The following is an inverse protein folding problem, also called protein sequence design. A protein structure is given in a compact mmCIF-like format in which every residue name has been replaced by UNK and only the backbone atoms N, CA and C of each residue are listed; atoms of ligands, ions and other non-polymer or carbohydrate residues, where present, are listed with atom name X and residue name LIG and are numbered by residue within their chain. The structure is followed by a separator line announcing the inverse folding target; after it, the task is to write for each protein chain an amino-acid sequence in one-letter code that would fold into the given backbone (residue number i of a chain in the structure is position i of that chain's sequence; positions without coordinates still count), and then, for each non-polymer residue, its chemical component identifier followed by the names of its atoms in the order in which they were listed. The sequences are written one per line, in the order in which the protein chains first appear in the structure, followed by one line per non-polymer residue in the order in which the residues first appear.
data_IF_821584814752
#
_entry.id   IF_821584814752
#
_cell.length_a   1.000
_cell.length_b   1.000
_cell.length_c   1.000
_cell.angle_alpha   90.00
_cell.angle_beta   90.00
_cell.angle_gamma   90.00
#
_symmetry.space_group_name_H-M   'P 1'
#
loop_
_entity.id
_entity.type
_entity.pdbx_description
1 polymer ?
#
# COMPACT_ATOMS: atom_id res chain seq x y z
N UNK A 1 61.38 91.65 -98.99
CA UNK A 1 62.14 90.40 -98.34
C UNK A 1 63.55 90.63 -99.62
N UNK A 2 63.80 91.58 -99.39
CA UNK A 2 65.85 91.82 -99.97
C UNK A 2 66.29 90.83 -99.70
N UNK A 3 67.17 89.46 -100.21
CA UNK A 3 67.61 88.79 -99.25
C UNK A 3 69.21 89.60 -98.81
N UNK A 4 70.11 88.82 -98.16
CA UNK A 4 71.15 89.51 -97.70
C UNK A 4 72.09 89.84 -99.37
N UNK A 5 71.75 88.60 -99.46
CA UNK A 5 72.84 88.39 -101.11
C UNK A 5 72.29 89.33 -102.31
N UNK A 6 71.03 89.74 -102.78
CA UNK A 6 70.60 90.54 -103.04
C UNK A 6 71.13 92.01 -102.70
N UNK A 7 70.99 92.47 -101.46
CA UNK A 7 71.39 93.69 -101.11
C UNK A 7 73.16 93.87 -101.19
N UNK A 8 74.08 93.02 -101.62
CA UNK A 8 75.15 92.82 -101.47
C UNK A 8 75.63 92.85 -103.19
N UNK A 9 74.41 92.83 -104.12
CA UNK A 9 74.76 92.55 -105.70
C UNK A 9 73.70 93.45 -106.34
N UNK A 10 72.96 94.35 -105.29
CA UNK A 10 72.87 95.82 -105.89
C UNK A 10 73.54 96.81 -106.76
N UNK A 11 73.80 96.94 -108.46
CA UNK A 11 74.09 98.27 -108.52
C UNK A 11 73.40 99.16 -109.23
N UNK A 12 73.81 100.30 -108.80
CA UNK A 12 72.99 101.64 -109.66
C UNK A 12 73.87 102.22 -110.36
N UNK A 13 72.66 103.14 -110.54
CA UNK A 13 72.92 104.00 -112.13
C UNK A 13 74.32 105.23 -111.92
N UNK A 14 74.94 105.09 -112.61
CA UNK A 14 76.09 105.83 -112.55
C UNK A 14 75.62 107.45 -113.28
N UNK A 15 75.02 108.72 -112.87
CA UNK A 15 75.22 110.21 -113.44
C UNK A 15 76.76 110.89 -112.95
N UNK A 16 76.51 111.59 -113.82
CA UNK A 16 77.44 113.39 -113.58
C UNK A 16 78.29 113.63 -112.42
N UNK A 17 79.22 112.35 -112.04
CA UNK A 17 80.23 112.94 -110.92
C UNK A 17 79.65 111.86 -109.50
N UNK A 18 78.82 110.67 -110.10
CA UNK A 18 78.59 109.56 -108.98
C UNK A 18 77.30 109.08 -109.20
N UNK A 19 76.65 107.91 -108.00
CA UNK A 19 75.63 106.69 -108.07
C UNK A 19 74.08 107.95 -107.94
N UNK A 20 73.39 107.98 -108.49
CA UNK A 20 72.06 108.25 -108.81
C UNK A 20 71.11 108.32 -107.35
N UNK A 21 71.15 109.67 -106.59
CA UNK A 21 70.65 109.99 -105.73
C UNK A 21 69.07 109.68 -105.61
N UNK A 22 68.52 109.22 -106.37
CA UNK A 22 67.00 109.06 -106.24
C UNK A 22 66.80 107.19 -105.93
N UNK A 23 67.38 106.94 -107.03
CA UNK A 23 67.45 105.36 -107.02
C UNK A 23 68.32 104.95 -106.05
N UNK A 24 69.60 105.19 -105.30
CA UNK A 24 69.90 105.18 -104.11
C UNK A 24 68.89 105.37 -102.65
N UNK A 25 68.27 106.30 -102.89
CA UNK A 25 67.02 106.93 -101.34
C UNK A 25 66.05 105.83 -101.73
N UNK A 26 65.04 105.23 -102.93
CA UNK A 26 64.52 104.32 -103.32
C UNK A 26 64.57 102.85 -102.27
N UNK A 27 66.02 102.50 -103.08
CA UNK A 27 66.33 101.60 -102.84
C UNK A 27 66.56 101.55 -100.92
N UNK A 28 67.02 102.80 -100.40
CA UNK A 28 67.95 102.40 -98.91
C UNK A 28 66.37 102.52 -98.19
N UNK A 29 65.40 103.13 -98.86
CA UNK A 29 63.63 103.30 -98.05
C UNK A 29 63.34 101.80 -97.99
N UNK A 30 62.87 100.78 -98.95
CA UNK A 30 62.77 99.35 -99.48
C UNK A 30 63.92 98.74 -98.54
N UNK A 31 65.06 98.93 -98.31
CA UNK A 31 65.83 98.33 -97.00
C UNK A 31 65.20 98.35 -95.49
N UNK A 32 65.22 100.02 -95.74
CA UNK A 32 64.48 99.64 -94.13
C UNK A 32 63.44 99.39 -93.75
N UNK A 33 62.16 99.24 -95.09
CA UNK A 33 61.01 98.64 -94.14
C UNK A 33 61.42 97.48 -94.20
N UNK A 34 62.08 97.20 -94.97
CA UNK A 34 62.27 95.42 -94.92
C UNK A 34 62.93 94.99 -93.70
N UNK A 35 63.86 95.61 -93.22
CA UNK A 35 64.51 95.57 -92.16
C UNK A 35 63.70 96.07 -90.99
N UNK A 36 63.00 97.03 -90.69
CA UNK A 36 61.68 97.20 -90.34
C UNK A 36 60.83 95.85 -90.28
N UNK A 37 60.08 95.45 -91.06
CA UNK A 37 59.35 93.90 -90.86
C UNK A 37 60.28 92.65 -90.23
N UNK A 38 61.70 92.54 -90.40
CA UNK A 38 62.57 91.49 -89.92
C UNK A 38 62.44 91.84 -88.61
N UNK A 39 62.81 93.30 -88.13
CA UNK A 39 63.03 93.51 -86.95
C UNK A 39 61.90 93.55 -85.57
N UNK A 40 60.57 93.60 -86.63
CA UNK A 40 58.99 93.76 -86.01
C UNK A 40 59.06 91.90 -85.36
N UNK A 41 59.10 91.47 -86.21
CA UNK A 41 58.46 90.11 -86.74
C UNK A 41 59.53 89.05 -85.27
N UNK A 42 60.77 89.93 -85.29
CA UNK A 42 61.79 88.66 -84.16
C UNK A 42 61.68 89.21 -82.89
N UNK A 43 60.88 90.58 -82.78
CA UNK A 43 60.29 90.87 -81.79
C UNK A 43 59.28 90.29 -80.99
N UNK A 44 58.41 90.23 -82.12
CA UNK A 44 57.22 89.61 -81.84
C UNK A 44 57.24 87.75 -81.81
N UNK A 45 58.36 87.38 -82.45
CA UNK A 45 58.89 85.71 -82.23
C UNK A 45 59.14 85.88 -80.85
N UNK A 46 60.24 86.72 -80.69
CA UNK A 46 60.51 86.51 -79.15
C UNK A 46 59.50 87.16 -77.70
N UNK A 47 58.75 87.69 -78.17
CA UNK A 47 57.47 87.63 -77.03
C UNK A 47 56.86 86.14 -77.06
N UNK A 48 56.51 85.89 -78.54
CA UNK A 48 55.86 84.63 -78.24
C UNK A 48 56.34 83.62 -77.35
N UNK A 49 58.04 83.29 -78.32
CA UNK A 49 58.82 82.47 -77.15
C UNK A 49 58.99 82.48 -75.93
N UNK A 50 59.01 83.71 -75.05
CA UNK A 50 58.82 84.12 -74.22
C UNK A 50 57.10 83.72 -73.07
N UNK A 51 56.19 83.89 -73.65
CA UNK A 51 54.98 83.56 -73.21
C UNK A 51 55.09 82.14 -73.07
N UNK A 52 55.23 81.24 -74.43
CA UNK A 52 55.25 79.67 -74.53
C UNK A 52 56.15 79.38 -73.79
N UNK A 53 57.12 79.34 -73.65
CA UNK A 53 58.34 78.72 -72.31
C UNK A 53 57.63 79.26 -71.12
N UNK A 54 57.05 80.58 -70.75
CA UNK A 54 56.37 81.16 -69.29
C UNK A 54 55.39 79.65 -69.33
N UNK A 55 54.64 79.52 -70.28
CA UNK A 55 52.96 78.13 -70.10
C UNK A 55 53.66 77.06 -70.32
N UNK A 56 54.83 76.67 -70.78
CA UNK A 56 55.55 75.61 -70.52
C UNK A 56 56.09 75.02 -68.77
N UNK A 57 56.48 76.14 -68.58
CA UNK A 57 56.72 75.89 -67.16
C UNK A 57 55.73 76.06 -66.15
N UNK A 58 54.65 76.65 -66.46
CA UNK A 58 53.47 76.58 -65.95
C UNK A 58 53.00 75.01 -65.60
N UNK A 59 52.87 74.34 -66.86
CA UNK A 59 52.19 72.66 -67.13
C UNK A 59 53.09 71.93 -66.96
N UNK A 60 54.31 72.12 -66.76
CA UNK A 60 55.51 71.37 -66.14
C UNK A 60 55.01 71.18 -64.66
N UNK A 61 55.55 72.64 -63.88
CA UNK A 61 54.89 72.61 -62.40
C UNK A 61 53.68 71.89 -62.12
N UNK A 62 52.60 72.32 -62.73
CA UNK A 62 50.62 71.67 -62.49
C UNK A 62 51.28 70.01 -62.90
N UNK A 63 52.09 69.61 -63.52
CA UNK A 63 51.93 68.25 -64.26
C UNK A 63 53.19 67.51 -62.86
N UNK A 64 54.56 68.23 -62.40
CA UNK A 64 54.61 67.94 -60.81
C UNK A 64 53.83 67.71 -59.85
N UNK A 65 52.86 68.32 -59.85
CA UNK A 65 51.80 68.68 -58.67
C UNK A 65 50.73 67.22 -58.49
N UNK A 66 50.39 67.62 -59.68
CA UNK A 66 49.32 66.29 -60.39
C UNK A 66 49.68 65.08 -59.93
N UNK A 67 51.13 64.80 -60.42
CA UNK A 67 52.20 63.10 -60.54
C UNK A 67 52.30 63.10 -58.89
N UNK A 68 52.43 64.17 -57.46
CA UNK A 68 52.55 64.27 -56.40
C UNK A 68 51.18 63.82 -56.09
N UNK A 69 49.73 64.25 -56.01
CA UNK A 69 48.56 63.86 -55.74
C UNK A 69 48.28 62.69 -56.38
N UNK A 70 48.36 62.19 -57.27
CA UNK A 70 48.28 60.62 -57.66
C UNK A 70 49.15 59.61 -57.04
N UNK A 71 50.59 60.05 -56.68
CA UNK A 71 51.25 59.15 -55.78
C UNK A 71 50.29 59.12 -54.29
N UNK A 72 49.96 60.21 -53.68
CA UNK A 72 50.16 60.34 -52.44
C UNK A 72 48.58 59.40 -52.12
N UNK A 73 47.58 59.83 -53.29
CA UNK A 73 46.26 59.15 -53.89
C UNK A 73 46.19 57.52 -53.74
N UNK A 74 47.37 56.81 -54.11
CA UNK A 74 47.53 55.39 -54.74
C UNK A 74 48.12 54.82 -52.98
N UNK A 75 49.34 55.63 -52.98
CA UNK A 75 49.66 55.24 -51.11
C UNK A 75 48.91 55.06 -50.45
N UNK A 76 47.42 55.96 -50.50
CA UNK A 76 46.89 55.84 -49.46
C UNK A 76 45.72 54.76 -49.95
N UNK A 77 45.37 54.75 -51.30
CA UNK A 77 44.84 53.18 -51.56
C UNK A 77 45.09 52.05 -51.10
N UNK A 78 46.39 51.97 -51.27
CA UNK A 78 47.30 50.43 -51.12
C UNK A 78 46.99 50.27 -49.50
N UNK A 79 47.31 51.98 -48.53
CA UNK A 79 47.30 51.52 -47.34
C UNK A 79 46.18 50.93 -46.59
N UNK A 80 45.07 51.58 -47.21
CA UNK A 80 43.43 51.65 -46.91
C UNK A 80 43.25 49.79 -47.32
N UNK A 81 44.01 49.37 -48.77
CA UNK A 81 43.91 48.19 -49.08
C UNK A 81 44.22 46.68 -48.00
N UNK A 82 45.39 47.20 -47.41
CA UNK A 82 46.38 46.57 -47.02
C UNK A 82 46.00 46.32 -45.37
N UNK A 83 45.23 47.90 -44.85
CA UNK A 83 44.34 47.41 -43.27
C UNK A 83 42.88 46.91 -43.45
N UNK A 84 42.05 46.41 -45.19
CA UNK A 84 40.92 45.49 -45.29
C UNK A 84 41.81 44.31 -44.84
N UNK A 85 42.55 43.81 -45.96
CA UNK A 85 43.33 42.67 -45.67
C UNK A 85 43.85 42.15 -44.56
N UNK A 86 44.39 42.77 -43.72
CA UNK A 86 44.52 42.48 -42.24
C UNK A 86 43.42 42.22 -41.33
N UNK A 87 42.30 43.54 -41.67
CA UNK A 87 40.75 43.06 -40.85
C UNK A 87 39.92 41.74 -41.35
N UNK A 88 40.31 41.44 -42.54
CA UNK A 88 39.48 40.21 -43.04
C UNK A 88 40.52 39.22 -42.07
N UNK A 89 41.83 38.71 -42.68
CA UNK A 89 42.78 38.09 -41.57
C UNK A 89 42.28 37.83 -40.41
N UNK A 90 41.90 38.53 -39.50
CA UNK A 90 41.96 39.28 -38.40
C UNK A 90 40.07 38.41 -37.74
N UNK A 91 39.16 38.27 -38.82
CA UNK A 91 38.42 38.04 -38.82
C UNK A 91 37.79 36.40 -39.15
N UNK A 92 38.71 36.17 -40.10
CA UNK A 92 38.77 34.66 -40.25
C UNK A 92 39.67 34.10 -39.03
N UNK A 93 39.95 34.39 -38.39
CA UNK A 93 41.11 33.54 -37.15
C UNK A 93 40.09 33.57 -36.28
N UNK A 94 39.13 34.55 -35.99
CA UNK A 94 37.89 34.63 -34.68
C UNK A 94 36.97 33.71 -35.06
N UNK A 95 36.81 33.54 -36.68
CA UNK A 95 35.66 33.12 -36.97
C UNK A 95 35.83 31.30 -36.67
N UNK A 96 36.81 31.26 -36.70
CA UNK A 96 37.79 29.63 -37.03
C UNK A 96 37.79 29.31 -35.37
N UNK A 97 37.93 30.64 -34.53
CA UNK A 97 38.21 30.14 -32.98
C UNK A 97 36.84 29.81 -32.70
N UNK A 98 35.60 30.82 -32.93
CA UNK A 98 34.59 30.62 -32.84
C UNK A 98 34.10 28.80 -33.63
N UNK A 99 33.97 28.68 -34.33
CA UNK A 99 33.90 26.97 -34.67
C UNK A 99 34.37 25.75 -33.82
N UNK A 100 35.72 26.10 -33.64
CA UNK A 100 36.28 25.28 -32.64
C UNK A 100 35.49 24.65 -30.73
N UNK A 101 35.46 26.39 -30.68
CA UNK A 101 34.60 26.13 -29.22
C UNK A 101 33.05 25.39 -29.83
N UNK A 102 32.37 26.31 -31.14
CA UNK A 102 31.41 25.42 -31.18
C UNK A 102 31.28 24.04 -31.54
N UNK A 103 32.30 23.49 -32.18
CA UNK A 103 32.71 22.07 -31.95
C UNK A 103 32.99 21.48 -30.61
N UNK A 104 33.41 21.52 -29.78
CA UNK A 104 33.98 21.29 -28.38
C UNK A 104 32.58 21.91 -27.17
N UNK A 105 31.81 22.50 -27.58
CA UNK A 105 30.18 22.88 -27.37
C UNK A 105 29.39 21.77 -27.72
N UNK A 106 29.07 21.93 -28.72
CA UNK A 106 28.06 20.20 -29.82
C UNK A 106 28.83 19.18 -29.28
N UNK A 107 30.35 18.68 -29.09
CA UNK A 107 30.36 17.56 -28.02
C UNK A 107 29.93 17.24 -27.01
N UNK A 108 29.94 18.38 -26.22
CA UNK A 108 29.95 18.23 -24.54
C UNK A 108 28.28 18.15 -24.55
N UNK A 109 27.55 18.60 -25.43
CA UNK A 109 26.00 18.19 -25.43
C UNK A 109 25.22 16.98 -25.33
N UNK A 110 26.36 16.29 -26.86
CA UNK A 110 25.97 14.95 -26.92
C UNK A 110 26.41 14.10 -26.02
N UNK A 111 27.67 14.51 -25.40
CA UNK A 111 27.60 13.72 -23.91
C UNK A 111 26.82 13.96 -22.98
N UNK A 112 26.81 14.81 -22.96
CA UNK A 112 25.27 15.38 -21.70
C UNK A 112 23.50 14.82 -21.92
N UNK A 113 23.38 14.37 -23.10
CA UNK A 113 22.62 13.83 -24.19
C UNK A 113 22.33 12.41 -23.52
N UNK A 114 24.10 11.59 -23.80
CA UNK A 114 23.93 10.41 -23.44
C UNK A 114 24.13 10.16 -21.82
N UNK A 115 24.37 10.72 -21.29
CA UNK A 115 24.50 10.66 -20.00
C UNK A 115 22.56 10.42 -19.26
N UNK A 116 21.99 11.98 -19.64
CA UNK A 116 20.59 12.03 -19.50
C UNK A 116 19.66 11.03 -20.11
N UNK A 117 20.00 10.26 -20.88
CA UNK A 117 19.48 8.54 -21.69
C UNK A 117 19.93 7.65 -20.52
N UNK A 118 21.03 7.50 -20.79
CA UNK A 118 21.30 6.30 -19.75
C UNK A 118 20.48 6.52 -17.83
N UNK A 119 20.40 7.92 -17.39
CA UNK A 119 20.21 8.16 -16.51
C UNK A 119 18.48 7.97 -16.26
N UNK A 120 18.03 8.13 -17.62
CA UNK A 120 16.55 8.22 -17.57
C UNK A 120 15.86 6.23 -17.45
N UNK A 121 16.85 5.37 -18.00
CA UNK A 121 16.53 4.32 -18.54
C UNK A 121 16.90 3.66 -16.89
N UNK A 122 17.98 4.19 -15.96
CA UNK A 122 18.07 3.63 -15.17
C UNK A 122 17.28 4.53 -13.67
N UNK A 123 16.47 5.32 -14.00
CA UNK A 123 15.40 5.85 -12.90
C UNK A 123 13.76 4.82 -13.70
N UNK A 124 13.96 4.62 -14.85
CA UNK A 124 12.60 3.42 -15.59
C UNK A 124 12.64 2.09 -14.44
N UNK A 125 14.31 1.28 -14.82
CA UNK A 125 14.02 0.49 -14.01
C UNK A 125 14.17 0.14 -12.57
N UNK A 126 14.35 1.43 -11.67
CA UNK A 126 14.30 1.64 -10.01
C UNK A 126 12.49 1.67 -9.47
N UNK A 127 12.12 2.51 -11.14
CA UNK A 127 10.37 2.62 -10.57
C UNK A 127 10.43 1.18 -10.96
N UNK A 128 10.17 0.30 -11.64
CA UNK A 128 9.73 -1.33 -12.08
C UNK A 128 9.93 -1.92 -10.61
N UNK A 129 11.22 -2.20 -9.95
CA UNK A 129 11.93 -2.68 -8.98
C UNK A 129 10.73 -2.03 -7.33
N UNK A 130 10.56 -0.58 -7.38
CA UNK A 130 9.76 0.01 -6.58
C UNK A 130 7.79 -0.57 -6.72
N UNK A 131 7.85 -0.77 -7.97
CA UNK A 131 6.38 -1.29 -8.42
C UNK A 131 6.41 -2.97 -7.57
N UNK A 132 7.82 -3.30 -7.95
CA UNK A 132 7.81 -4.95 -7.61
C UNK A 132 7.92 -5.04 -6.15
N UNK A 133 8.57 -4.35 -6.03
CA UNK A 133 8.42 -4.77 -3.66
C UNK A 133 7.28 -4.06 -3.40
N UNK A 134 6.48 -3.03 -3.75
CA UNK A 134 5.00 -2.33 -3.62
C UNK A 134 4.33 -3.93 -3.55
N UNK A 135 4.46 -4.79 -4.64
CA UNK A 135 3.44 -5.55 -4.85
C UNK A 135 3.45 -6.90 -3.89
N UNK A 136 5.05 -6.91 -3.48
CA UNK A 136 5.35 -8.36 -2.33
C UNK A 136 4.82 -7.55 -1.31
N UNK A 137 4.85 -6.36 -0.76
CA UNK A 137 4.37 -6.07 0.20
C UNK A 137 3.07 -5.80 0.21
N UNK A 138 2.02 -5.94 -0.27
CA UNK A 138 0.72 -6.29 -0.89
C UNK A 138 0.31 -7.80 -0.29
N UNK A 139 1.37 -8.34 -0.99
CA UNK A 139 0.43 -9.70 -0.23
C UNK A 139 1.45 -10.32 1.06
N UNK A 140 2.33 -9.53 1.30
CA UNK A 140 2.98 -9.82 2.96
C UNK A 140 1.68 -9.71 3.71
N UNK A 141 1.24 -8.05 3.37
CA UNK A 141 0.34 -7.56 4.44
C UNK A 141 -1.03 -8.56 4.00
N UNK A 142 -1.35 -8.90 2.84
CA UNK A 142 -2.40 -9.89 2.62
C UNK A 142 -2.47 -10.93 3.70
N UNK A 143 -1.54 -11.76 3.56
CA UNK A 143 -0.77 -13.03 4.48
C UNK A 143 -0.91 -12.73 5.81
N UNK A 144 0.09 -11.66 6.43
CA UNK A 144 -0.56 -11.71 7.81
C UNK A 144 -1.76 -10.94 8.34
N UNK A 145 -2.48 -10.51 7.58
CA UNK A 145 -4.17 -10.24 7.88
C UNK A 145 -4.66 -11.49 7.71
N UNK A 146 -4.16 -12.83 7.10
CA UNK A 146 -5.04 -14.15 7.35
C UNK A 146 -4.59 -15.19 8.26
N UNK A 147 -3.07 -14.62 8.59
CA UNK A 147 -2.49 -15.64 10.10
C UNK A 147 -3.11 -14.94 11.36
N UNK A 148 -3.71 -13.35 10.99
CA UNK A 148 -3.84 -12.61 12.54
C UNK A 148 -5.37 -13.07 12.43
N UNK A 149 -6.15 -13.63 11.83
CA UNK A 149 -8.00 -14.16 11.78
C UNK A 149 -7.14 -15.39 11.98
N UNK A 150 -6.45 -15.88 11.57
CA UNK A 150 -6.51 -17.30 12.12
C UNK A 150 -6.26 -17.17 13.47
N UNK A 151 -5.22 -16.86 14.08
CA UNK A 151 -4.45 -16.91 15.66
C UNK A 151 -6.26 -16.02 16.30
N UNK A 152 -6.52 -14.93 15.85
CA UNK A 152 -7.69 -14.72 16.94
C UNK A 152 -9.06 -15.97 16.22
N UNK A 153 -9.25 -16.72 15.94
CA UNK A 153 -9.95 -18.09 15.55
C UNK A 153 -9.57 -19.18 16.56
N UNK A 154 -8.08 -19.18 16.42
CA UNK A 154 -7.77 -20.23 17.27
C UNK A 154 -7.76 -19.90 18.84
N UNK A 155 -7.57 -18.63 18.99
CA UNK A 155 -7.39 -18.38 20.72
C UNK A 155 -8.99 -18.15 21.29
N UNK A 156 -10.35 -17.93 20.23
CA UNK A 156 -11.48 -17.98 20.50
C UNK A 156 -11.66 -19.21 21.02
N UNK A 157 -11.77 -20.22 19.84
CA UNK A 157 -11.69 -22.02 20.23
C UNK A 157 -10.75 -22.38 21.24
N UNK A 158 -9.70 -22.28 21.55
CA UNK A 158 -9.26 -22.21 22.69
C UNK A 158 -9.99 -21.59 24.21
N UNK A 159 -10.24 -20.73 24.21
CA UNK A 159 -10.88 -20.17 24.97
C UNK A 159 -12.31 -20.98 25.84
N UNK A 160 -13.09 -21.37 24.46
CA UNK A 160 -14.63 -21.91 24.15
C UNK A 160 -14.11 -23.35 25.05
N UNK A 161 -13.06 -24.10 24.59
CA UNK A 161 -12.05 -25.47 24.97
C UNK A 161 -12.32 -25.27 26.57
N UNK A 162 -11.06 -24.61 27.02
CA UNK A 162 -10.94 -24.01 28.26
C UNK A 162 -11.83 -23.91 29.35
N UNK A 163 -12.96 -23.35 28.98
CA UNK A 163 -14.15 -22.83 29.58
C UNK A 163 -14.74 -23.91 29.54
N UNK A 164 -15.47 -24.88 28.71
CA UNK A 164 -15.69 -26.87 28.44
C UNK A 164 -14.74 -27.18 29.42
N UNK A 165 -13.84 -27.37 29.88
CA UNK A 165 -13.16 -27.94 30.80
C UNK A 165 -13.36 -27.72 32.56
N UNK A 166 -13.30 -26.11 32.42
CA UNK A 166 -13.98 -25.82 33.53
C UNK A 166 -15.12 -26.24 34.46
N UNK A 167 -16.51 -26.13 33.12
CA UNK A 167 -17.96 -26.47 33.34
C UNK A 167 -17.85 -28.10 33.88
N UNK A 168 -16.92 -29.12 32.45
CA UNK A 168 -16.32 -30.56 32.86
C UNK A 168 -16.08 -30.38 34.35
N UNK A 169 -15.11 -29.87 34.83
CA UNK A 169 -14.57 -30.66 36.25
C UNK A 169 -15.65 -29.47 37.22
N UNK A 170 -16.27 -28.68 37.23
CA UNK A 170 -17.77 -28.42 37.90
C UNK A 170 -18.37 -29.57 38.05
N UNK A 171 -18.79 -30.34 36.92
CA UNK A 171 -19.80 -31.32 36.79
C UNK A 171 -19.07 -32.46 37.83
N UNK A 172 -18.12 -32.63 37.35
CA UNK A 172 -17.49 -34.09 38.16
C UNK A 172 -17.43 -33.48 39.24
N UNK A 173 -17.16 -32.23 40.22
CA UNK A 173 -17.39 -32.37 41.65
C UNK A 173 -18.82 -32.15 41.91
N UNK A 174 -19.97 -32.11 41.08
CA UNK A 174 -20.77 -31.56 41.59
C UNK A 174 -21.44 -33.28 41.96
N UNK A 175 -20.78 -33.81 40.67
CA UNK A 175 -21.37 -35.55 40.62
C UNK A 175 -20.27 -36.51 41.78
N UNK A 176 -19.53 -35.55 42.33
CA UNK A 176 -18.75 -36.62 43.49
C UNK A 176 -19.47 -35.78 44.34
N UNK A 177 -19.77 -34.76 45.05
CA UNK A 177 -20.18 -34.36 46.15
C UNK A 177 -21.92 -35.06 46.12
N UNK A 178 -22.42 -34.93 44.83
CA UNK A 178 -24.07 -36.08 45.10
C UNK A 178 -23.68 -37.51 45.80
N UNK A 179 -22.73 -38.59 45.02
CA UNK A 179 -22.15 -39.50 45.56
C UNK A 179 -21.59 -39.47 46.26
N UNK A 180 -21.04 -38.74 47.33
CA UNK A 180 -20.57 -38.54 48.68
C UNK A 180 -22.10 -38.20 49.38
N UNK A 181 -22.72 -37.60 49.20
CA UNK A 181 -24.15 -36.77 49.81
C UNK A 181 -24.97 -38.31 49.91
N UNK A 182 -25.36 -39.21 48.55
CA UNK A 182 -25.52 -40.01 48.75
C UNK A 182 -25.65 -41.40 49.61
N UNK A 183 -24.34 -41.34 49.80
CA UNK A 183 -23.19 -42.31 50.45
C UNK A 183 -23.64 -41.88 51.97
N UNK A 184 -23.63 -41.12 52.43
CA UNK A 184 -23.79 -40.16 53.74
C UNK A 184 -25.61 -40.75 54.06
N UNK A 185 -26.24 -40.06 53.00
CA UNK A 185 -27.37 -40.60 53.28
C UNK A 185 -27.98 -42.07 53.83
N UNK A 186 -27.40 -42.88 52.60
CA UNK A 186 -27.98 -44.03 52.62
C UNK A 186 -27.09 -44.80 53.85
N UNK A 187 -25.94 -44.06 54.37
CA UNK A 187 -25.29 -44.68 55.68
C UNK A 187 -26.46 -44.32 57.32
N UNK A 188 -26.55 -43.10 56.99
CA UNK A 188 -27.38 -42.65 57.96
C UNK A 188 -28.84 -43.81 57.98
N UNK A 189 -29.92 -43.49 56.80
CA UNK A 189 -31.17 -44.71 56.30
C UNK A 189 -30.49 -45.51 56.84
N UNK A 190 -29.62 -46.50 56.20
CA UNK A 190 -29.26 -47.85 56.88
C UNK A 190 -29.51 -47.92 58.56
N UNK A 191 -28.32 -46.74 58.90
CA UNK A 191 -28.65 -47.05 60.50
C UNK A 191 -29.54 -47.20 61.24
N UNK A 192 -30.25 -46.08 60.95
CA UNK A 192 -31.82 -45.89 61.31
C UNK A 192 -32.34 -47.16 61.32
N UNK A 193 -32.34 -47.76 59.71
CA UNK A 193 -33.70 -49.28 59.60
C UNK A 193 -32.91 -50.22 60.73
N UNK A 194 -31.81 -50.19 61.34
CA UNK A 194 -30.93 -51.40 62.02
C UNK A 194 -31.32 -50.70 63.67
N UNK A 195 -31.61 -49.52 63.40
CA UNK A 195 -32.30 -48.97 65.21
C UNK A 195 -33.78 -49.45 65.34
N UNK A 196 -34.24 -49.44 64.37
CA UNK A 196 -35.87 -49.49 64.34
C UNK A 196 -36.54 -50.83 64.01
N UNK A 197 -35.05 -51.95 63.74
CA UNK A 197 -35.20 -53.42 63.41
C UNK A 197 -35.01 -53.64 65.01
N UNK A 198 -34.06 -53.36 65.72
CA UNK A 198 -33.43 -53.49 67.02
C UNK A 198 -34.76 -53.32 68.23
N UNK A 199 -35.60 -52.02 67.69
CA UNK A 199 -36.17 -51.74 68.63
C UNK A 199 -37.69 -52.29 68.57
N UNK A 200 -37.90 -52.76 67.15
CA UNK A 200 -39.02 -54.12 66.74
C UNK A 200 -38.57 -55.46 67.26
N UNK A 201 -37.54 -55.90 67.32
CA UNK A 201 -36.98 -57.11 67.77
C UNK A 201 -36.89 -56.79 70.03
N UNK A 202 -36.67 -55.76 70.50
CA UNK A 202 -37.02 -56.29 71.85
C UNK A 202 -38.31 -55.40 71.93
N UNK A 203 -39.16 -55.02 71.47
CA UNK A 203 -40.79 -54.85 71.41
C UNK A 203 -41.45 -56.55 71.31
N UNK A 204 -40.81 -57.11 70.34
CA UNK A 204 -40.85 -58.47 70.21
C UNK A 204 -40.63 -59.64 71.13
N UNK A 205 -39.63 -59.20 71.91
CA UNK A 205 -39.12 -59.93 73.62
C UNK A 205 -40.10 -59.67 74.38
N UNK A 206 -40.24 -58.50 74.61
CA UNK A 206 -40.90 -57.38 75.34
C UNK A 206 -42.84 -58.05 75.48
N UNK A 207 -43.35 -58.34 74.22
CA UNK A 207 -44.35 -59.14 73.94
C UNK A 207 -44.43 -60.95 74.54
N UNK A 208 -43.24 -61.37 73.88
CA UNK A 208 -43.03 -62.98 74.58
C UNK A 208 -43.00 -63.23 75.89
N UNK A 209 -42.03 -62.56 76.24
CA UNK A 209 -42.29 -62.50 78.12
C UNK A 209 -43.44 -61.85 78.63
N UNK A 210 -44.09 -61.18 78.05
CA UNK A 210 -45.59 -60.85 78.96
C UNK A 210 -46.56 -62.16 78.55
N UNK A 211 -46.73 -62.59 77.24
CA UNK A 211 -47.00 -63.84 76.93
C UNK A 211 -46.74 -65.43 77.87
N UNK A 212 -45.17 -65.42 78.16
CA UNK A 212 -44.70 -66.22 79.12
C UNK A 212 -45.40 -66.03 80.35
N UNK A 213 -45.15 -65.00 81.11
CA UNK A 213 -45.66 -64.35 82.37
C UNK A 213 -47.31 -64.79 82.34
N UNK A 214 -48.39 -64.69 81.85
CA UNK A 214 -49.75 -65.15 81.37
C UNK A 214 -49.74 -66.44 81.65
N UNK A 215 -49.37 -66.99 80.47
CA UNK A 215 -49.16 -68.67 81.18
C UNK A 215 -49.70 -69.50 82.40
N UNK A 216 -48.85 -69.34 83.07
CA UNK A 216 -48.67 -69.85 84.81
C UNK A 216 -50.24 -69.35 85.37
N UNK A 217 -50.40 -68.18 85.10
CA UNK A 217 -51.88 -67.65 85.52
C UNK A 217 -52.81 -68.52 84.72
N UNK A 218 -53.07 -68.89 83.59
CA UNK A 218 -53.96 -69.46 82.92
C UNK A 218 -53.99 -70.96 83.35
N UNK A 219 -52.61 -71.87 83.32
CA UNK A 219 -52.40 -72.99 83.93
C UNK A 219 -53.19 -73.10 85.48
N UNK A 220 -52.84 -71.75 86.35
CA UNK A 220 -53.89 -72.37 87.51
C UNK A 220 -55.56 -72.27 87.27
N UNK A 221 -55.59 -71.51 86.62
CA UNK A 221 -57.10 -71.18 86.34
C UNK A 221 -58.10 -72.65 85.55
N UNK A 222 -56.92 -73.32 85.39
CA UNK A 222 -57.10 -74.35 84.24
C UNK A 222 -57.61 -75.27 85.68
N UNK A 223 -56.22 -75.09 86.47
CA UNK A 223 -56.62 -76.08 87.61
C UNK A 223 -57.61 -76.18 88.91
N UNK A 224 -57.88 -74.65 88.79
CA UNK A 224 -58.91 -74.77 89.27
C UNK A 224 -60.78 -74.87 89.17
N UNK A 225 -60.78 -75.14 87.46
CA UNK A 225 -61.93 -75.22 86.85
C UNK A 225 -61.50 -76.90 86.98
N UNK A 226 -60.71 -77.27 86.65
CA UNK A 226 -60.44 -79.14 86.87
C UNK A 226 -61.03 -79.10 88.30
N UNK A 227 -60.30 -78.54 89.61
CA UNK A 227 -61.23 -78.94 90.81
C UNK A 227 -62.73 -78.87 90.95
N UNK A 228 -63.11 -77.31 90.19
CA UNK A 228 -64.63 -77.64 90.39
C UNK A 228 -65.30 -78.75 89.57
N UNK A 229 -65.20 -78.72 88.52
CA UNK A 229 -65.61 -80.71 87.80
C UNK A 229 -65.59 -81.80 88.83
N UNK A 230 -64.70 -81.56 89.76
CA UNK A 230 -64.51 -82.82 90.37
C UNK A 230 -65.51 -82.69 91.31
N UNK A 231 -65.65 -81.46 91.98
CA UNK A 231 -66.80 -81.34 92.89
C UNK A 231 -68.08 -81.46 92.86
N UNK A 232 -68.67 -81.12 91.15
CA UNK A 232 -69.63 -81.18 90.99
C UNK A 232 -69.86 -82.70 90.46
N UNK A 233 -68.99 -83.30 89.97
CA UNK A 233 -68.99 -84.82 89.75
C UNK A 233 -69.50 -85.69 91.09
N UNK A 234 -69.17 -85.26 92.25
CA UNK A 234 -69.11 -85.60 93.69
C UNK A 234 -70.33 -85.35 93.96
N UNK A 235 -71.28 -84.03 93.98
CA UNK A 235 -72.92 -84.47 93.94
C UNK A 235 -73.57 -84.89 93.16
N UNK A 236 -72.92 -85.01 92.07
CA UNK A 236 -74.56 -85.71 91.02
C UNK A 236 -74.53 -87.35 91.78
N UNK A 237 -73.54 -87.55 92.00
CA UNK A 237 -73.51 -89.13 92.65
C UNK A 237 -74.03 -89.48 93.73
N UNK A 238 -73.91 -88.47 95.02
CA UNK A 238 -74.96 -88.39 95.88
C UNK A 238 -76.38 -88.24 95.84
N UNK A 239 -76.71 -87.39 95.11
CA UNK A 239 -78.01 -87.14 94.37
C UNK A 239 -78.67 -88.56 93.67
N UNK A 240 -77.68 -89.16 93.37
CA UNK A 240 -78.55 -90.49 92.67
C UNK A 240 -78.78 -91.64 93.75
N UNK A 241 -77.97 -91.79 95.04
CA UNK A 241 -77.94 -92.15 95.79
C UNK A 241 -79.30 -92.60 97.00
N UNK A 242 -79.93 -91.13 96.93
CA UNK A 242 -80.97 -90.92 98.00
C UNK A 242 -82.02 -90.97 97.06
N UNK A 243 -82.24 -91.62 95.22
CA UNK A 243 -83.30 -91.39 94.58
C UNK A 243 -84.20 -92.81 94.51
N UNK A 244 -83.16 -93.95 95.88
CA UNK A 244 -83.46 -95.17 95.22
C UNK A 244 -84.51 -95.73 96.67
N UNK A 245 -84.95 -94.63 97.88
CA UNK A 245 -85.29 -95.52 98.88
C UNK A 245 -86.64 -95.42 99.02
N UNK A 246 -87.44 -94.89 98.00
CA UNK A 246 -89.28 -94.16 98.45
C UNK A 246 -89.98 -94.96 96.69
N UNK A 247 -90.63 -96.50 96.47
CA UNK A 247 -91.54 -96.99 96.16
C UNK A 247 -92.34 -97.30 94.88
N UNK A 248 -93.72 -97.76 94.83
CA UNK A 248 -93.45 -99.11 93.93
C UNK A 248 -94.94 -99.02 92.71
N UNK A 249 -94.81 -100.20 92.27
CA UNK A 249 -95.83 -100.95 91.63
C UNK A 249 -97.10 -100.57 90.96
N UNK A 250 -97.76 -100.40 89.82
CA UNK A 250 -99.00 -101.27 89.13
C UNK A 250 -98.76 -100.96 87.87
N UNK A 251 -98.99 -102.32 86.98
CA UNK A 251 -99.02 -102.30 85.83
C UNK A 251 -100.55 -102.48 85.13
N UNK A 252 -100.75 -101.76 83.92
CA UNK A 252 -101.76 -102.05 82.75
C UNK A 252 -101.07 -101.63 80.99
N UNK A 253 -101.32 -102.27 80.35
CA UNK A 253 -101.39 -102.06 78.83
C UNK A 253 -102.25 -102.48 78.06
N UNK A 254 -103.20 -101.82 77.28
CA UNK A 254 -102.29 -101.86 75.95
C UNK A 254 -102.40 -101.10 74.67
N UNK A 255 -101.66 -101.06 73.77
CA UNK A 255 -101.49 -100.63 72.48
C UNK A 255 -101.78 -99.11 72.06
N UNK A 256 -101.17 -98.76 71.61
CA UNK A 256 -101.77 -97.87 69.90
C UNK A 256 -100.97 -96.34 69.61
N UNK A 257 -100.21 -96.70 68.55
CA UNK A 257 -99.72 -95.92 67.67
C UNK A 257 -99.79 -94.20 67.94
N UNK A 258 -98.53 -93.70 67.40
CA UNK A 258 -98.12 -92.82 66.62
C UNK A 258 -97.38 -91.46 66.69
N UNK A 259 -96.54 -91.29 65.86
CA UNK A 259 -96.16 -89.89 65.20
C UNK A 259 -95.26 -89.13 65.87
N UNK A 260 -93.68 -89.30 65.39
CA UNK A 260 -92.90 -88.47 64.43
C UNK A 260 -93.54 -87.07 64.33
N UNK A 261 -92.65 -86.30 64.81
CA UNK A 261 -92.22 -85.09 64.46
C UNK A 261 -91.52 -83.90 65.47
N UNK A 262 -89.63 -83.69 65.15
CA UNK A 262 -89.58 -82.56 66.01
C UNK A 262 -87.53 -82.90 65.70
N UNK A 263 -87.45 -83.01 64.25
CA UNK A 263 -86.23 -83.00 63.29
C UNK A 263 -86.63 -81.69 62.38
N UNK A 264 -86.26 -80.43 62.54
CA UNK A 264 -85.75 -79.97 61.37
C UNK A 264 -85.99 -77.90 61.92
N UNK A 265 -84.82 -77.38 61.82
CA UNK A 265 -84.08 -76.33 60.67
C UNK A 265 -82.79 -76.26 60.82
N UNK A 266 -82.52 -76.44 59.27
CA UNK A 266 -81.13 -76.23 58.89
C UNK A 266 -80.78 -74.81 59.11
N UNK A 267 -79.72 -74.74 58.46
CA UNK A 267 -78.96 -73.72 57.72
C UNK A 267 -77.10 -73.85 57.93
N UNK A 268 -76.92 -74.14 56.71
CA UNK A 268 -75.65 -74.03 56.04
C UNK A 268 -75.31 -73.52 54.72
N UNK A 269 -74.52 -72.61 54.22
CA UNK A 269 -73.37 -72.79 53.22
C UNK A 269 -72.64 -72.23 53.27
N UNK A 270 -71.29 -72.98 52.99
CA UNK A 270 -70.85 -72.98 51.43
C UNK A 270 -70.79 -71.79 50.44
N UNK A 271 -70.00 -71.25 50.01
CA UNK A 271 -68.25 -71.85 49.23
C UNK A 271 -67.66 -70.90 48.63
N UNK A 272 -66.34 -71.09 48.31
CA UNK A 272 -65.62 -71.35 47.02
C UNK A 272 -64.87 -69.29 46.94
N UNK A 273 -63.38 -69.82 46.28
CA UNK A 273 -62.99 -68.99 45.28
C UNK A 273 -62.74 -67.53 45.46
N UNK A 274 -61.50 -66.45 44.72
CA UNK A 274 -60.82 -67.29 44.09
C UNK A 274 -59.41 -66.07 43.89
N UNK A 275 -58.27 -66.56 44.09
CA UNK A 275 -57.09 -65.87 42.91
C UNK A 275 -56.89 -64.36 43.07
N UNK A 276 -55.28 -64.36 42.70
CA UNK A 276 -54.35 -62.83 42.71
C UNK A 276 -54.34 -61.99 43.47
#
# INVERSE_FOLDING_TARGET
MLTPQAIKDQEFQIKFRGYDAIEVKAYLELLAEDFFEVTEQSRVQAEEIEALRAEQESLVREKETLIAEVKASQDNADGIQSDIEEGYKHKDLEIEELKEKLAVAEQKAEELQKENEIQTVKIEELEEQLTGDLGLGQQDQAELDKLRARVAVLEETNNELKKEGVDFKTTILAAQKFADSLRATSEAEAAQLLENARLEVEKFKADAEAQLSQLPKEINELKEKKGRVKEELKNSLLAYLNALDEFPDELVDPDGDDLSDLFESIEIPDTDEDKF
#
